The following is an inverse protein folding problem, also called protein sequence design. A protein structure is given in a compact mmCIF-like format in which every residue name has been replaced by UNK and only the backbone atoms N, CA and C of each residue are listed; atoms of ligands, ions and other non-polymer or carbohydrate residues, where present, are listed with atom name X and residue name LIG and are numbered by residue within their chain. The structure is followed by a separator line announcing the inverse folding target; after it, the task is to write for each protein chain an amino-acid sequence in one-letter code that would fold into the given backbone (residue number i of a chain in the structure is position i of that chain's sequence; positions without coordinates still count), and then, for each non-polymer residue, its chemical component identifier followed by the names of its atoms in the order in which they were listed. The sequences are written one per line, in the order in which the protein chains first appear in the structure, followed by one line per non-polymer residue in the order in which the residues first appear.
data_IF_039278547702
#
_entry.id   IF_039278547702
#
_cell.length_a   1.000
_cell.length_b   1.000
_cell.length_c   1.000
_cell.angle_alpha   90.00
_cell.angle_beta   90.00
_cell.angle_gamma   90.00
#
_symmetry.space_group_name_H-M   'P 1'
#
loop_
_entity.id
_entity.type
_entity.pdbx_description
1 polymer ?
#
# COMPACT_ATOMS: atom_id res chain seq x y z
N UNK A 1 -2.25 -7.51 8.85
CA UNK A 1 -2.12 -7.68 7.40
C UNK A 1 -4.04 -7.36 7.04
N UNK A 2 -4.80 -7.55 7.91
CA UNK A 2 -6.03 -7.52 7.81
C UNK A 2 -6.42 -6.29 6.92
N UNK A 3 -6.27 -5.19 6.94
CA UNK A 3 -6.50 -4.02 6.37
C UNK A 3 -6.23 -4.34 4.46
N UNK A 4 -4.67 -4.51 4.36
CA UNK A 4 -4.38 -4.66 2.77
C UNK A 4 -5.48 -5.84 2.55
N UNK A 5 -5.56 -7.12 2.92
CA UNK A 5 -6.47 -7.80 2.41
C UNK A 5 -7.92 -7.16 1.90
N UNK A 6 -8.72 -6.60 3.48
CA UNK A 6 -9.65 -6.02 3.05
C UNK A 6 -9.64 -4.80 1.81
N UNK A 7 -8.95 -4.27 1.71
CA UNK A 7 -8.54 -3.20 0.27
C UNK A 7 -8.53 -3.85 -0.55
N UNK A 8 -7.71 -4.54 -0.97
CA UNK A 8 -7.45 -5.94 -1.95
C UNK A 8 -9.22 -6.31 -2.71
N UNK A 9 -9.93 -7.02 -1.69
CA UNK A 9 -11.12 -7.15 -2.26
C UNK A 9 -11.36 -6.10 -2.64
N UNK A 10 -11.61 -5.19 -3.00
CA UNK A 10 -12.06 -4.03 -3.20
C UNK A 10 -11.31 -3.20 -4.56
N UNK A 11 -10.27 -3.52 -4.48
CA UNK A 11 -9.60 -2.83 -5.63
C UNK A 11 -9.93 -3.11 -7.03
N UNK A 12 -9.69 -2.63 -8.19
CA UNK A 12 -10.23 -2.93 -9.42
C UNK A 12 -9.02 -2.33 -10.15
N UNK A 13 -8.54 -2.90 -11.56
CA UNK A 13 -7.47 -2.38 -12.59
C UNK A 13 -7.43 -0.77 -12.60
N UNK A 14 -6.25 -0.24 -12.58
CA UNK A 14 -6.53 0.94 -12.83
C UNK A 14 -6.34 1.95 -11.32
N UNK A 15 -6.57 1.17 -10.15
CA UNK A 15 -6.61 2.09 -9.03
C UNK A 15 -5.21 1.98 -8.42
N UNK A 16 -5.13 3.01 -7.92
CA UNK A 16 -3.69 3.29 -7.22
C UNK A 16 -4.54 3.53 -5.45
N UNK A 17 -3.24 2.73 -4.58
CA UNK A 17 -3.19 3.37 -3.02
C UNK A 17 -1.81 3.97 -2.65
N UNK A 18 -1.82 5.22 -2.46
CA UNK A 18 -0.84 6.17 -1.78
C UNK A 18 -0.40 5.77 -0.51
N UNK A 19 0.60 5.03 -0.16
CA UNK A 19 0.77 4.77 1.37
C UNK A 19 1.55 5.71 1.98
N UNK A 20 0.92 6.33 2.95
CA UNK A 20 1.74 7.23 3.83
C UNK A 20 1.89 6.64 5.40
N UNK A 21 2.99 7.40 5.26
CA UNK A 21 3.63 6.90 6.83
C UNK A 21 4.83 6.73 7.67
N UNK A 22 5.33 6.96 8.25
CA UNK A 22 6.96 7.30 8.92
C UNK A 22 7.34 5.92 8.70
N UNK A 23 8.60 6.15 9.20
CA UNK A 23 9.20 4.24 9.05
C UNK A 23 8.65 3.54 10.56
N UNK A 24 8.51 2.77 10.01
CA UNK A 24 7.91 1.29 10.68
C UNK A 24 6.53 1.18 10.98
N UNK A 25 5.61 2.26 10.40
CA UNK A 25 4.05 2.60 10.56
C UNK A 25 3.64 1.38 9.45
N UNK A 26 4.50 0.89 8.96
CA UNK A 26 3.45 -0.56 8.69
C UNK A 26 3.39 -0.75 6.99
N UNK A 27 3.55 0.63 6.26
CA UNK A 27 2.82 0.52 4.76
C UNK A 27 3.77 -0.92 3.91
N UNK A 28 4.80 -1.46 3.49
CA UNK A 28 4.95 -2.58 3.58
C UNK A 28 4.54 -4.27 3.78
N UNK A 29 4.04 -3.89 5.20
CA UNK A 29 3.10 -4.99 5.87
C UNK A 29 1.63 -4.69 5.56
N UNK A 30 0.97 -3.36 5.06
CA UNK A 30 -0.14 -3.29 3.92
C UNK A 30 -0.09 -3.74 3.03
N UNK A 31 1.04 -3.52 1.75
CA UNK A 31 1.27 -3.91 0.64
C UNK A 31 1.61 -5.47 0.30
N UNK A 32 2.55 -5.79 1.64
CA UNK A 32 1.82 -7.62 1.64
C UNK A 32 0.33 -7.72 1.77
N UNK A 33 -0.31 -7.68 2.68
CA UNK A 33 -0.96 -7.98 3.30
C UNK A 33 -2.26 -8.25 1.62
N UNK A 34 -2.19 -6.83 1.01
CA UNK A 34 -2.78 -6.39 -0.24
C UNK A 34 -2.76 -7.94 -1.31
N UNK A 35 -1.04 -7.42 -1.27
CA UNK A 35 -0.51 -8.56 -2.86
C UNK A 35 -1.05 -10.03 -2.68
N UNK A 36 -0.64 -10.49 -1.43
CA UNK A 36 -1.39 -11.90 -1.34
C UNK A 36 -2.51 -12.33 -1.40
N UNK A 37 -3.52 -11.51 -0.77
CA UNK A 37 -4.66 -11.29 -1.21
C UNK A 37 -5.66 -11.43 -2.22
N UNK A 38 -4.37 -10.56 -3.09
CA UNK A 38 -5.24 -10.15 -4.54
C UNK A 38 -4.59 -11.54 -5.62
N UNK A 39 -3.27 -11.98 -5.17
CA UNK A 39 -3.60 -13.33 -6.05
C UNK A 39 -3.97 -14.77 -5.40
N UNK A 40 -4.52 -14.49 -4.16
CA UNK A 40 -5.03 -15.75 -3.50
C UNK A 40 -3.61 -16.91 -2.70
N UNK A 41 -2.44 -15.88 -2.27
CA UNK A 41 -1.83 -16.20 -1.81
C UNK A 41 -1.91 -16.58 -0.08
N UNK A 42 -3.17 -17.87 -0.22
CA UNK A 42 -3.40 -18.46 1.16
C UNK A 42 -2.61 -18.17 2.33
N UNK A 43 -1.35 -19.30 1.59
CA UNK A 43 -0.40 -20.11 2.71
C UNK A 43 0.95 -19.22 3.04
N UNK A 44 0.30 -17.74 2.21
CA UNK A 44 2.00 -16.97 2.79
C UNK A 44 2.70 -17.38 2.16
N UNK A 45 2.83 -17.56 1.33
CA UNK A 45 4.37 -18.78 0.69
C UNK A 45 4.65 -17.19 -0.28
N UNK A 46 4.17 -17.01 -0.95
CA UNK A 46 4.86 -15.43 -1.66
C UNK A 46 5.46 -14.58 -0.56
N UNK A 47 6.81 -14.23 -1.27
CA UNK A 47 7.96 -13.13 -0.39
C UNK A 47 7.34 -12.11 -1.10
N UNK A 48 6.64 -10.32 -0.36
CA UNK A 48 6.52 -9.95 -1.01
C UNK A 48 7.22 -8.40 0.18
N UNK A 49 8.49 -8.50 -0.05
CA UNK A 49 9.68 -7.25 0.24
C UNK A 49 9.03 -6.79 0.09
N UNK A 50 9.84 -4.54 1.17
CA UNK A 50 9.99 -3.87 0.25
C UNK A 50 10.89 -3.83 -0.81
N UNK A 51 10.66 -2.90 -2.02
CA UNK A 51 11.16 -2.83 -2.89
C UNK A 51 11.87 -1.12 -2.96
N UNK A 52 12.80 -1.04 -1.69
CA UNK A 52 13.15 0.47 -1.44
C UNK A 52 14.48 0.63 -2.69
N UNK A 53 15.07 -0.45 -3.21
CA UNK A 53 16.74 -0.53 -4.12
C UNK A 53 16.01 -0.91 -5.38
N UNK A 54 14.72 -1.76 -5.45
CA UNK A 54 14.12 -2.42 -6.81
C UNK A 54 13.24 -1.00 -7.27
N UNK A 55 13.05 -0.10 -6.44
CA UNK A 55 11.91 0.58 -7.09
C UNK A 55 10.81 0.50 -6.98
N UNK A 56 10.85 -0.45 -8.10
CA UNK A 56 8.98 -1.34 -8.06
C UNK A 56 9.26 -3.37 -8.45
N UNK A 57 8.68 -3.52 -7.62
CA UNK A 57 8.09 -5.10 -7.90
C UNK A 57 7.10 -5.58 -8.75
N UNK A 58 7.17 -6.06 -9.09
CA UNK A 58 6.16 -6.66 -9.92
C UNK A 58 5.43 -7.47 -9.74
N UNK A 59 3.76 -8.07 -9.28
CA UNK A 59 3.54 -9.17 -8.99
C UNK A 59 2.26 -9.52 -9.92
N UNK A 60 2.56 -10.39 -11.39
CA UNK A 60 1.74 -10.76 -11.99
C UNK A 60 0.71 -11.91 -11.94
N UNK A 61 -0.86 -11.21 -12.43
CA UNK A 61 -1.58 -12.40 -11.50
C UNK A 61 -1.73 -13.07 -13.04
N UNK A 62 -1.31 -14.26 -12.99
CA UNK A 62 -1.17 -15.20 -13.99
C UNK A 62 -2.43 -16.08 -14.34
N UNK A 63 -3.25 -16.46 -13.28
CA UNK A 63 -4.53 -17.20 -12.83
C UNK A 63 -5.55 -16.49 -13.44
N UNK A 64 -5.39 -15.21 -13.62
CA UNK A 64 -7.00 -13.97 -13.63
C UNK A 64 -7.75 -13.88 -12.72
N UNK A 65 -6.93 -13.87 -11.17
CA UNK A 65 -7.26 -14.79 -9.93
C UNK A 65 -8.01 -14.19 -9.02
N UNK A 66 -8.86 -14.72 -7.90
CA UNK A 66 -9.94 -14.70 -7.42
C UNK A 66 -10.68 -13.21 -7.33
N UNK A 67 -10.03 -12.42 -7.28
CA UNK A 67 -10.75 -11.04 -7.02
C UNK A 67 -11.31 -10.19 -8.12
N UNK A 68 -10.49 -10.90 -9.44
CA UNK A 68 -10.88 -10.31 -10.87
C UNK A 68 -11.16 -11.13 -11.61
N UNK A 69 -11.97 -12.07 -11.80
CA UNK A 69 -12.68 -12.98 -12.82
C UNK A 69 -12.58 -12.66 -14.33
N UNK A 70 -11.16 -13.46 -14.74
CA UNK A 70 -11.59 -13.31 -16.05
C UNK A 70 -10.29 -12.15 -16.75
N UNK A 71 -9.74 -11.15 -15.05
CA UNK A 71 -8.51 -10.35 -15.71
C UNK A 71 -7.66 -10.32 -15.12
N UNK A 72 -6.05 -10.68 -16.17
CA UNK A 72 -4.83 -10.55 -15.88
C UNK A 72 -4.42 -8.99 -15.62
N UNK A 73 -4.26 -8.84 -13.58
CA UNK A 73 -3.93 -7.73 -13.17
C UNK A 73 -2.78 -7.88 -12.81
N UNK A 74 -1.48 -7.17 -13.38
CA UNK A 74 -0.82 -6.79 -12.46
C UNK A 74 -0.32 -6.49 -11.15
N UNK A 75 -0.06 -6.54 -10.12
CA UNK A 75 -0.01 -5.74 -9.04
C UNK A 75 1.34 -5.30 -8.76
N UNK A 76 1.92 -3.71 -9.04
CA UNK A 76 2.58 -2.60 -8.91
C UNK A 76 3.16 -2.40 -7.32
N UNK A 77 4.08 -2.64 -6.69
CA UNK A 77 4.38 -2.22 -5.70
C UNK A 77 6.09 -1.16 -5.67
N UNK A 78 5.64 -0.08 -5.38
CA UNK A 78 6.58 0.81 -5.70
C UNK A 78 6.39 1.35 -4.37
N UNK A 79 8.40 1.97 -4.14
CA UNK A 79 8.85 2.31 -2.66
C UNK A 79 10.10 3.49 -3.56
N UNK A 80 9.34 4.93 -3.27
CA UNK A 80 9.98 5.68 -3.82
C UNK A 80 11.23 6.66 -2.62
N UNK A 81 10.96 5.96 -1.77
CA UNK A 81 11.69 6.59 -0.50
C UNK A 81 13.04 7.16 -1.19
N UNK A 82 13.76 6.40 -1.80
CA UNK A 82 15.38 6.14 -2.01
C UNK A 82 15.39 7.20 -3.73
N UNK A 83 14.21 8.15 -4.33
CA UNK A 83 14.14 8.53 -5.37
C UNK A 83 14.06 9.85 -4.83
N UNK A 84 14.78 11.05 -5.95
CA UNK A 84 14.08 12.40 -5.84
C UNK A 84 12.60 12.47 -6.52
N UNK A 85 12.14 13.80 -6.29
CA UNK A 85 11.10 14.11 -6.87
C UNK A 85 10.59 13.78 -8.05
N UNK A 86 9.98 13.35 -8.59
CA UNK A 86 9.55 13.56 -10.25
C UNK A 86 10.28 12.72 -10.79
N UNK A 87 10.89 11.40 -10.43
CA UNK A 87 11.91 10.31 -11.44
C UNK A 87 11.11 8.91 -11.25
N UNK A 88 10.30 8.54 -10.65
CA UNK A 88 9.71 7.42 -11.38
C UNK A 88 9.34 7.25 -12.58
N UNK A 89 9.14 8.03 -13.07
CA UNK A 89 8.27 8.31 -14.90
C UNK A 89 9.83 7.39 -15.51
N UNK A 90 10.91 8.24 -15.18
CA UNK A 90 11.90 7.27 -15.78
C UNK A 90 12.82 5.98 -15.67
N UNK A 91 12.11 5.36 -14.76
CA UNK A 91 12.25 3.84 -14.09
C UNK A 91 10.62 3.18 -14.83
N UNK A 92 9.45 3.80 -14.76
CA UNK A 92 8.45 3.01 -14.62
C UNK A 92 7.66 3.57 -15.82
N UNK A 93 6.89 2.88 -16.85
CA UNK A 93 6.01 3.43 -17.57
C UNK A 93 4.79 3.91 -16.68
N UNK A 94 4.52 4.88 -16.42
CA UNK A 94 3.61 5.05 -15.02
C UNK A 94 2.35 5.80 -15.79
N UNK A 95 2.02 6.15 -17.22
CA UNK A 95 0.63 6.30 -18.22
C UNK A 95 -0.09 4.53 -18.24
N UNK A 96 0.91 3.89 -18.24
CA UNK A 96 0.43 2.45 -18.40
C UNK A 96 -0.19 1.83 -17.23
N UNK A 97 1.09 2.04 -16.53
CA UNK A 97 0.73 1.30 -15.20
C UNK A 97 -0.29 1.86 -14.34
N UNK A 98 -0.41 3.22 -14.44
CA UNK A 98 -1.50 3.75 -13.46
C UNK A 98 -2.81 3.71 -14.21
N UNK A 99 -3.06 2.77 -15.54
CA UNK A 99 -4.23 3.14 -16.03
C UNK A 99 -4.86 1.76 -16.41
N UNK A 100 -3.70 0.42 -15.98
CA UNK A 100 -4.39 -0.70 -16.83
C UNK A 100 -3.54 -1.65 -15.32
N UNK A 101 -3.06 -1.68 -14.35
CA UNK A 101 -2.19 -2.29 -13.36
C UNK A 101 -3.49 -1.43 -12.15
N UNK A 102 -2.70 -2.61 -10.82
CA UNK A 102 -3.20 -2.00 -9.46
C UNK A 102 -1.77 -1.39 -9.37
N UNK A 103 -1.83 -0.30 -8.66
CA UNK A 103 -0.41 0.26 -8.25
C UNK A 103 -0.63 0.21 -6.40
N UNK A 104 0.45 0.49 -5.82
CA UNK A 104 0.70 0.35 -4.47
C UNK A 104 1.82 1.06 -4.51
N UNK A 105 2.08 2.57 -3.71
CA UNK A 105 3.12 3.28 -4.06
C UNK A 105 3.58 3.85 -2.47
N UNK A 106 4.37 3.46 -2.18
CA UNK A 106 5.02 4.03 -0.49
C UNK A 106 5.79 5.41 -0.57
N UNK A 107 5.41 6.03 -0.33
CA UNK A 107 5.83 7.64 -0.27
C UNK A 107 5.81 8.25 -1.43
N UNK A 108 4.29 8.52 -1.63
CA UNK A 108 4.10 9.26 -2.85
C UNK A 108 4.36 10.45 -2.93
N UNK A 109 4.40 11.10 -2.09
CA UNK A 109 5.80 12.75 -2.16
C UNK A 109 6.85 12.58 -2.36
N UNK A 110 6.97 11.78 -3.36
CA UNK A 110 8.29 11.72 -4.13
C UNK A 110 7.54 11.75 -5.61
N UNK A 111 6.51 11.66 -5.90
CA UNK A 111 5.83 12.42 -6.79
C UNK A 111 6.05 13.19 -7.32
N UNK A 112 6.20 13.65 -8.61
CA UNK A 112 5.97 15.22 -8.92
C UNK A 112 4.58 15.54 -8.93
N UNK A 113 3.92 16.77 -9.02
CA UNK A 113 2.35 17.03 -9.67
C UNK A 113 2.26 16.07 -10.75
N UNK A 114 2.97 16.39 -11.89
CA UNK A 114 2.46 15.94 -13.17
C UNK A 114 2.44 14.37 -13.19
N UNK A 115 3.42 13.66 -12.40
CA UNK A 115 3.34 12.15 -12.22
C UNK A 115 1.60 11.82 -11.51
N UNK A 116 1.40 12.84 -10.49
CA UNK A 116 0.61 12.18 -9.56
C UNK A 116 -1.05 12.46 -10.20
N UNK A 117 -0.86 13.30 -11.16
CA UNK A 117 -2.18 13.95 -12.36
C UNK A 117 -2.29 12.68 -13.16
N UNK A 118 -1.73 11.56 -13.12
CA UNK A 118 -1.83 10.72 -14.08
C UNK A 118 -2.75 9.52 -13.46
N UNK A 119 -3.09 9.63 -12.07
CA UNK A 119 -4.07 8.91 -11.25
C UNK A 119 -5.52 9.83 -11.52
N UNK A 120 -6.53 8.59 -11.90
CA UNK A 120 -7.66 9.56 -11.83
C UNK A 120 -8.05 9.67 -10.42
N UNK A 121 -8.46 8.60 -9.75
CA UNK A 121 -9.05 8.50 -8.29
C UNK A 121 -8.07 7.83 -7.38
N UNK A 122 -6.68 8.39 -6.26
CA UNK A 122 -5.73 6.99 -5.88
C UNK A 122 -7.10 6.98 -4.13
N UNK A 123 -6.97 6.35 -3.73
CA UNK A 123 -6.56 5.90 -2.49
C UNK A 123 -5.85 6.09 -1.20
N UNK A 124 -5.46 7.41 -0.38
CA UNK A 124 -5.03 7.83 0.27
C UNK A 124 -4.67 6.64 1.77
N UNK A 125 -3.82 6.28 2.11
CA UNK A 125 -3.77 5.76 3.32
C UNK A 125 -2.71 6.12 4.08
N UNK A 126 -3.02 7.06 4.82
CA UNK A 126 -2.41 7.30 6.06
C UNK A 126 -2.29 6.27 7.13
N UNK A 127 -0.71 5.50 7.55
CA UNK A 127 -0.51 5.04 8.78
C UNK A 127 0.49 5.98 9.45
N UNK A 128 -0.02 5.63 11.00
CA UNK A 128 0.95 5.90 12.09
C UNK A 128 0.67 4.68 13.01
N UNK A 129 1.83 4.60 13.80
CA UNK A 129 1.87 4.33 15.04
C UNK A 129 1.16 4.86 16.22
N UNK A 130 0.50 4.59 17.41
CA UNK A 130 0.41 5.00 18.36
C UNK A 130 1.83 5.59 18.81
N UNK A 131 1.16 6.37 19.91
CA UNK A 131 2.59 6.87 20.74
C UNK A 131 3.06 6.15 21.40
N UNK A 132 2.50 5.21 22.14
CA UNK A 132 3.65 4.41 22.74
C UNK A 132 4.01 3.55 22.15
N UNK A 133 4.10 3.07 20.80
CA UNK A 133 4.46 2.29 19.50
C UNK A 133 5.35 3.30 19.12
N UNK A 134 4.72 4.37 18.43
CA UNK A 134 5.92 5.14 18.26
C UNK A 134 7.17 5.25 19.15
N UNK A 135 6.89 6.07 20.29
CA UNK A 135 8.02 5.78 21.50
C UNK A 135 8.98 4.99 21.60
N UNK A 136 8.54 3.47 21.41
CA UNK A 136 9.10 2.12 21.23
C UNK A 136 9.97 2.07 20.19
N UNK A 137 9.21 2.32 19.14
CA UNK A 137 10.06 2.20 17.35
C UNK A 137 10.93 3.42 17.68
N UNK A 138 11.16 4.09 18.41
CA UNK A 138 11.97 5.71 18.28
C UNK A 138 13.21 4.99 19.35
N UNK A 139 13.39 4.20 20.14
CA UNK A 139 14.23 3.77 20.58
C UNK A 139 14.71 2.44 20.31
N UNK A 140 16.08 2.56 19.81
CA UNK A 140 16.52 1.09 19.32
C UNK A 140 16.63 -0.31 19.37
N UNK A 141 16.50 -0.02 21.11
CA UNK A 141 16.78 -1.32 21.81
C UNK A 141 15.09 -2.04 21.53
N UNK A 142 14.01 -1.23 21.92
CA UNK A 142 12.97 -1.00 22.02
C UNK A 142 12.43 -1.68 20.55
N UNK A 143 12.83 -1.16 19.65
CA UNK A 143 12.34 -1.68 17.92
C UNK A 143 13.39 -2.73 17.52
N UNK A 144 14.60 -3.35 18.18
CA UNK A 144 15.02 -4.32 17.77
C UNK A 144 14.11 -5.46 18.54
N UNK A 145 14.03 -5.76 20.14
CA UNK A 145 12.96 -6.30 20.59
C UNK A 145 11.67 -6.58 19.80
N UNK A 146 10.56 -5.15 19.29
CA UNK A 146 9.74 -5.49 18.64
C UNK A 146 9.72 -6.08 17.21
N UNK A 147 10.83 -6.08 16.47
CA UNK A 147 11.42 -6.81 15.54
C UNK A 147 11.45 -8.52 15.78
N UNK A 148 11.91 -8.70 16.92
CA UNK A 148 12.35 -10.37 17.23
C UNK A 148 11.09 -10.74 17.47
N UNK A 149 10.82 -10.16 18.85
CA UNK A 149 9.28 -10.40 18.99
C UNK A 149 8.41 -11.16 17.73
N UNK A 150 8.39 -10.15 16.36
CA UNK A 150 7.70 -10.44 15.70
C UNK A 150 6.33 -9.09 16.50
N UNK A 151 6.00 -8.54 17.52
CA UNK A 151 4.87 -7.79 18.02
C UNK A 151 4.02 -7.17 16.97
N UNK A 152 3.17 -7.37 17.10
CA UNK A 152 1.85 -6.39 16.52
C UNK A 152 1.22 -5.31 16.94
N UNK A 153 2.35 -4.03 17.18
CA UNK A 153 2.39 -2.90 17.52
C UNK A 153 0.91 -1.96 17.20
N UNK A 154 0.36 -1.52 17.89
CA UNK A 154 -0.84 -0.73 17.90
C UNK A 154 -1.09 0.08 16.27
N UNK A 155 -1.50 0.20 15.75
CA UNK A 155 -1.21 1.17 14.32
C UNK A 155 -3.04 1.83 14.34
N UNK A 156 -2.80 2.96 13.92
CA UNK A 156 -4.35 3.54 12.95
C UNK A 156 -3.90 3.98 11.98
N UNK A 157 -4.78 3.93 10.64
CA UNK A 157 -4.97 4.00 9.59
C UNK A 157 -6.35 4.89 9.32
N UNK A 158 -5.51 5.93 8.36
CA UNK A 158 -7.17 7.23 7.75
C UNK A 158 -6.93 7.05 6.68
N UNK A 159 -8.40 6.63 6.17
CA UNK A 159 -8.31 6.03 4.16
C UNK A 159 -9.08 7.78 3.88
N UNK A 160 -8.34 8.07 3.06
CA UNK A 160 -8.91 9.04 2.11
C UNK A 160 -9.08 9.19 0.97
N UNK A 161 -10.11 8.97 0.22
CA UNK A 161 -10.94 8.24 -0.94
C UNK A 161 -10.84 9.60 -2.00
N UNK A 162 -9.89 9.67 -3.25
CA UNK A 162 -10.30 10.96 -3.98
C UNK A 162 -10.61 10.56 -5.43
N UNK A 163 -11.93 11.37 -5.05
CA UNK A 163 -12.93 10.37 -6.22
C UNK A 163 -13.89 9.39 -5.16
N UNK A 164 -15.31 9.47 -6.30
CA UNK A 164 -16.56 8.86 -5.82
C UNK A 164 -16.16 7.33 -5.52
N UNK A 165 -15.62 6.23 -6.66
CA UNK A 165 -15.08 5.52 -6.81
C UNK A 165 -14.72 4.41 -5.48
N UNK A 166 -13.81 4.97 -4.84
CA UNK A 166 -13.52 4.50 -3.42
C UNK A 166 -14.27 5.20 -2.37
N UNK A 167 -15.02 5.85 -2.44
CA UNK A 167 -15.65 6.41 -1.33
C UNK A 167 -16.50 5.45 -1.36
N UNK A 168 -17.71 5.09 -2.43
CA UNK A 168 -18.78 4.11 -2.40
C UNK A 168 -18.07 2.81 -2.00
N UNK A 169 -16.84 1.79 -2.48
CA UNK A 169 -15.96 0.70 -2.03
C UNK A 169 -15.93 1.02 -0.67
N UNK A 170 -15.51 1.89 0.30
CA UNK A 170 -15.30 1.89 1.66
C UNK A 170 -16.25 2.06 2.41
N UNK A 171 -17.60 2.49 2.00
CA UNK A 171 -18.52 2.55 2.90
C UNK A 171 -19.13 1.61 3.09
N UNK A 172 -18.61 0.24 2.85
CA UNK A 172 -18.90 -0.91 3.09
C UNK A 172 -17.93 -1.63 4.11
N UNK A 173 -16.67 -0.68 4.45
CA UNK A 173 -15.98 -1.17 5.59
C UNK A 173 -16.06 -0.50 6.56
N UNK A 174 -16.80 -1.56 8.11
CA UNK A 174 -16.90 -0.90 9.49
C UNK A 174 -15.13 -1.11 10.22
N UNK A 175 -15.37 0.78 10.12
CA UNK A 175 -13.82 0.68 10.62
C UNK A 175 -14.39 1.36 11.82
N UNK A 176 -13.46 1.21 13.63
CA UNK A 176 -14.35 1.89 14.42
C UNK A 176 -13.63 3.60 14.22
N UNK A 177 -14.19 4.46 14.21
CA UNK A 177 -13.30 5.98 14.05
C UNK A 177 -13.18 6.16 15.18
N UNK A 178 -12.06 6.08 15.93
CA UNK A 178 -11.46 6.79 16.69
C UNK A 178 -10.59 8.12 16.51
N UNK A 179 -11.13 8.87 16.37
CA UNK A 179 -10.25 10.39 16.11
C UNK A 179 -10.61 11.47 17.36
N UNK A 180 -9.97 12.13 17.91
CA UNK A 180 -9.75 13.04 18.94
C UNK A 180 -8.65 14.21 17.88
N UNK A 181 -9.13 15.28 17.57
CA UNK A 181 -8.50 16.30 16.83
C UNK A 181 -7.54 16.48 17.16
#
# INVERSE_FOLDING_TARGET
MALGAALAERARAGDTLLLHGGYGAGKTCLARGFIRRWLGDEDASLHVASPSYLIDNTYPDEEGGALQPGGRVTVHHMDLWRLPEGKVGQLVDLPAVFRDCVSLVEWPERLSPTEAQLMAAPLEVHLRLDEEAAARMADPEGAAAALEDGEDLPRWARLVARGEAWQERLSAIKLESDFAE
#
